data_IF_567337124937
#
_entry.id   IF_567337124937
#
_cell.length_a   1.000
_cell.length_b   1.000
_cell.length_c   1.000
_cell.angle_alpha   90.00
_cell.angle_beta   90.00
_cell.angle_gamma   90.00
#
_symmetry.space_group_name_H-M   'P 1'
#
loop_
_entity.id
_entity.type
_entity.pdbx_description
1 polymer ?
#
# COMPACT_ATOMS: atom_id res chain seq x y z
N UNK A 1 -12.84 12.33 15.20
CA UNK A 1 -12.78 12.82 13.38
C UNK A 1 -13.47 11.36 12.85
N UNK A 2 -13.20 11.02 11.65
CA UNK A 2 -14.51 9.97 10.98
C UNK A 2 -13.61 9.80 9.92
N UNK A 3 -13.15 8.62 9.09
CA UNK A 3 -12.18 8.26 8.11
C UNK A 3 -13.35 7.31 7.26
N UNK A 4 -12.84 7.19 6.14
CA UNK A 4 -13.42 5.97 5.08
C UNK A 4 -12.22 4.74 4.55
N UNK A 5 -12.45 3.81 5.24
CA UNK A 5 -11.10 2.60 4.97
C UNK A 5 -11.71 1.59 4.81
N UNK A 6 -10.49 0.48 4.18
CA UNK A 6 -10.95 -0.74 4.06
C UNK A 6 -9.89 -1.40 5.55
N UNK A 7 -11.10 -2.12 5.99
CA UNK A 7 -10.57 -3.44 6.77
C UNK A 7 -9.36 -4.18 6.61
N UNK A 8 -8.22 -3.87 6.57
CA UNK A 8 -6.70 -4.68 6.21
C UNK A 8 -6.29 -4.89 7.36
N UNK A 9 -5.52 -5.94 7.93
CA UNK A 9 -4.65 -5.79 8.99
C UNK A 9 -2.85 -5.73 8.37
N UNK A 10 -2.75 -5.72 7.30
CA UNK A 10 -1.57 -5.71 6.61
C UNK A 10 -0.37 -6.54 6.11
N UNK A 11 -0.87 -7.77 7.10
CA UNK A 11 -0.48 -9.13 7.64
C UNK A 11 0.59 -9.77 6.83
N UNK A 12 -0.38 -9.84 5.27
CA UNK A 12 0.41 -10.33 3.86
C UNK A 12 1.26 -9.52 3.43
N UNK A 13 1.28 -8.33 3.29
CA UNK A 13 2.36 -7.29 2.70
C UNK A 13 3.33 -7.68 3.86
N UNK A 14 3.34 -7.54 5.02
CA UNK A 14 4.56 -7.67 6.08
C UNK A 14 5.22 -9.12 5.55
N UNK A 15 4.29 -10.25 5.64
CA UNK A 15 5.64 -11.37 5.49
C UNK A 15 5.57 -11.41 4.42
N UNK A 16 5.06 -11.28 2.99
CA UNK A 16 6.09 -11.29 2.16
C UNK A 16 7.13 -10.21 2.31
N UNK A 17 6.93 -9.13 2.50
CA UNK A 17 8.42 -8.36 3.03
C UNK A 17 9.62 -8.79 3.38
N UNK A 18 9.21 -9.76 5.25
CA UNK A 18 10.14 -10.40 5.61
C UNK A 18 10.51 -11.77 4.53
N UNK A 19 9.59 -12.69 3.83
CA UNK A 19 10.07 -13.58 2.56
C UNK A 19 11.26 -13.25 2.11
N UNK A 20 10.95 -11.66 1.09
CA UNK A 20 11.96 -11.22 0.36
C UNK A 20 13.05 -10.93 1.02
N UNK A 21 12.97 -10.04 2.15
CA UNK A 21 14.17 -9.35 3.05
C UNK A 21 15.12 -11.04 3.03
N UNK A 22 14.12 -12.28 3.60
CA UNK A 22 14.90 -13.41 3.96
C UNK A 22 15.63 -14.15 2.58
N UNK A 23 15.14 -14.00 1.89
CA UNK A 23 15.74 -14.44 0.28
C UNK A 23 16.79 -13.38 0.26
N UNK A 24 17.19 -12.34 0.51
CA UNK A 24 18.73 -11.33 0.45
C UNK A 24 17.83 -10.32 -0.50
N UNK A 25 16.11 -9.83 -0.53
CA UNK A 25 16.10 -8.75 -0.91
C UNK A 25 16.34 -7.15 -0.21
N UNK A 26 16.76 -6.12 -0.78
CA UNK A 26 16.59 -4.68 0.06
C UNK A 26 15.12 -4.31 -0.59
N UNK A 27 13.77 -4.41 0.73
CA UNK A 27 12.77 -4.15 0.31
C UNK A 27 12.41 -2.91 0.95
N UNK A 28 11.60 -2.02 0.54
CA UNK A 28 10.45 -0.78 0.85
C UNK A 28 9.32 -1.23 0.98
N UNK A 29 8.98 -1.13 2.21
CA UNK A 29 7.59 -1.27 2.40
C UNK A 29 6.29 -0.24 2.78
N UNK A 30 6.07 0.11 1.60
CA UNK A 30 4.89 1.39 1.78
C UNK A 30 3.30 0.92 2.61
N UNK A 31 2.91 1.20 3.36
CA UNK A 31 2.30 0.77 4.74
C UNK A 31 1.38 1.83 5.35
N UNK A 32 0.18 1.40 5.46
CA UNK A 32 -0.72 2.59 6.82
C UNK A 32 -0.09 2.30 7.99
N UNK A 33 -0.06 3.59 8.70
CA UNK A 33 0.80 4.10 9.59
C UNK A 33 0.16 3.03 11.26
N UNK A 34 -1.05 2.32 10.76
CA UNK A 34 -1.90 2.51 11.99
C UNK A 34 -1.80 0.56 12.73
N UNK A 35 -1.47 -0.15 11.79
CA UNK A 35 -1.58 -1.02 12.27
C UNK A 35 -0.02 -2.24 12.11
N UNK A 36 1.22 -1.46 11.75
CA UNK A 36 2.68 -2.11 11.64
C UNK A 36 3.71 -1.73 12.36
N UNK A 37 4.14 -2.77 13.23
CA UNK A 37 5.12 -3.01 14.48
C UNK A 37 6.29 -2.67 12.84
N UNK A 38 6.70 -2.24 12.54
CA UNK A 38 8.33 -2.45 11.50
C UNK A 38 9.01 -3.99 11.94
N UNK A 39 9.30 -4.74 11.45
CA UNK A 39 10.61 -5.51 11.96
C UNK A 39 11.49 -5.21 12.07
N UNK A 40 11.38 -5.15 13.89
CA UNK A 40 12.55 -3.90 14.20
C UNK A 40 13.78 -4.58 13.95
N UNK A 41 14.23 -5.51 13.48
CA UNK A 41 15.61 -6.59 13.49
C UNK A 41 16.18 -6.31 12.02
N UNK A 42 15.33 -6.36 11.14
CA UNK A 42 15.39 -6.67 9.78
C UNK A 42 16.00 -5.38 8.83
N UNK A 43 17.37 -4.92 9.00
CA UNK A 43 18.37 -3.65 8.14
C UNK A 43 17.60 -3.92 6.63
N UNK A 44 17.06 -4.86 5.81
CA UNK A 44 16.88 -4.95 4.76
C UNK A 44 15.78 -4.28 4.45
N UNK A 45 14.50 -4.14 5.49
CA UNK A 45 13.59 -3.56 5.19
C UNK A 45 13.29 -2.14 5.61
N UNK A 46 13.26 -1.00 4.71
CA UNK A 46 12.77 0.02 5.16
C UNK A 46 11.20 0.45 5.14
N UNK A 47 11.02 1.03 6.01
CA UNK A 47 9.23 1.15 6.04
C UNK A 47 9.05 2.99 5.22
N UNK A 48 8.21 2.79 4.70
CA UNK A 48 7.83 3.92 4.60
C UNK A 48 5.85 4.38 4.76
N UNK A 49 5.39 5.18 5.76
CA UNK A 49 4.23 5.60 6.13
C UNK A 49 3.31 6.29 5.19
N UNK A 50 2.04 6.15 4.86
CA UNK A 50 1.07 6.80 4.18
C UNK A 50 -0.19 6.40 4.66
N UNK A 51 -1.64 7.72 4.76
CA UNK A 51 -2.45 7.18 5.10
C UNK A 51 -3.90 7.46 4.35
N UNK A 52 -3.04 8.01 3.12
CA UNK A 52 -4.10 7.92 2.11
C UNK A 52 -3.97 7.10 0.69
N UNK A 53 -4.77 7.04 -0.03
CA UNK A 53 -5.03 6.39 -1.16
C UNK A 53 -3.84 7.01 -2.41
N UNK A 54 -3.80 8.52 -1.83
CA UNK A 54 -3.17 9.72 -3.17
C UNK A 54 -1.82 9.54 -2.91
N UNK A 55 -1.30 9.79 -0.80
CA UNK A 55 0.18 9.42 -0.53
C UNK A 55 0.41 7.71 -0.98
N UNK A 56 -0.36 7.42 -1.09
CA UNK A 56 0.19 5.47 -1.61
C UNK A 56 0.41 5.67 -2.90
N UNK A 57 -0.32 6.30 -3.99
CA UNK A 57 0.31 6.26 -5.06
C UNK A 57 1.54 7.39 -5.28
N UNK A 58 1.75 8.70 -4.59
CA UNK A 58 2.88 9.32 -4.99
C UNK A 58 4.33 8.38 -5.01
N UNK A 59 3.80 7.66 -3.43
CA UNK A 59 5.41 6.76 -3.09
C UNK A 59 5.76 5.55 -3.69
N UNK A 60 4.12 4.83 -4.54
CA UNK A 60 4.64 4.06 -5.60
C UNK A 60 5.13 4.47 -6.50
N UNK A 61 4.97 5.73 -7.05
CA UNK A 61 5.39 6.27 -8.58
C UNK A 61 6.64 6.91 -8.14
N UNK A 62 7.15 7.39 -6.94
CA UNK A 62 8.59 7.38 -6.71
C UNK A 62 9.64 6.80 -6.62
N UNK A 63 9.08 5.38 -6.34
CA UNK A 63 10.09 3.97 -6.32
C UNK A 63 9.65 3.42 -7.54
N UNK A 64 8.80 3.37 -8.30
CA UNK A 64 8.53 2.21 -8.80
C UNK A 64 9.58 2.08 -10.46
N UNK A 65 9.84 3.43 -10.41
CA UNK A 65 10.98 3.31 -11.40
C UNK A 65 12.75 2.54 -10.69
N UNK A 66 13.22 2.28 -9.71
CA UNK A 66 14.19 1.86 -9.20
C UNK A 66 14.21 0.68 -8.69
N UNK A 67 12.89 -0.07 -8.97
CA UNK A 67 13.01 -1.76 -8.16
C UNK A 67 12.87 -2.23 -8.90
N UNK A 68 13.35 -3.44 -8.99
CA UNK A 68 13.18 -4.99 -9.68
C UNK A 68 11.86 -5.39 -9.82
N UNK A 69 10.89 -5.69 -8.84
CA UNK A 69 9.83 -6.45 -8.65
C UNK A 69 8.89 -4.98 -8.06
N UNK A 70 7.90 -4.85 -7.94
CA UNK A 70 6.47 -4.24 -7.51
C UNK A 70 5.49 -5.38 -6.76
N UNK A 71 5.05 -5.05 -5.48
CA UNK A 71 4.28 -5.89 -5.22
C UNK A 71 3.16 -5.23 -4.47
N UNK A 72 1.76 -5.52 -4.64
CA UNK A 72 0.79 -4.55 -4.30
C UNK A 72 -0.11 -5.76 -3.52
N UNK A 73 0.17 -5.41 -2.16
CA UNK A 73 -0.47 -6.22 -1.74
C UNK A 73 -1.99 -5.33 -0.41
N UNK A 74 -2.01 -3.87 -0.66
CA UNK A 74 -2.61 -3.08 0.04
C UNK A 74 -4.29 -3.48 -0.57
N UNK A 75 -5.08 -3.14 0.75
CA UNK A 75 -6.09 -3.14 0.26
C UNK A 75 -6.99 -1.46 -0.02
N UNK A 76 -6.73 -0.70 -1.32
CA UNK A 76 -6.83 0.22 -1.24
C UNK A 76 -8.29 0.26 -1.82
N UNK A 77 -8.97 1.57 -1.06
CA UNK A 77 -10.16 2.03 -1.01
C UNK A 77 -10.32 2.65 -2.73
N UNK A 78 -11.58 1.78 -2.74
CA UNK A 78 -11.87 2.53 -4.81
C UNK A 78 -12.33 4.09 -4.62
N UNK A 79 -12.62 4.08 -3.58
CA UNK A 79 -13.66 5.47 -3.70
C UNK A 79 -13.05 6.62 -2.20
N UNK A 80 -13.19 7.99 -2.55
CA UNK A 80 -13.01 8.78 -1.34
C UNK A 80 -13.69 10.09 -1.10
N UNK A 81 -14.16 10.44 -0.11
CA UNK A 81 -15.26 11.44 -0.13
C UNK A 81 -14.90 12.69 -1.03
N UNK A 82 -15.68 13.15 -1.81
CA UNK A 82 -15.57 13.79 -2.76
C UNK A 82 -15.30 15.74 -2.28
N UNK A 83 -16.03 15.54 -0.65
CA UNK A 83 -15.91 16.97 -0.29
C UNK A 83 -15.11 16.46 1.50
N UNK A 84 -14.09 17.15 1.82
CA UNK A 84 -12.95 16.88 3.42
C UNK A 84 -14.10 17.94 4.37
N UNK A 85 -14.74 17.33 5.11
CA UNK A 85 -14.89 18.65 5.91
C UNK A 85 -14.04 19.20 6.79
N UNK A 86 -13.56 20.70 7.23
CA UNK A 86 -12.81 21.08 8.14
C UNK A 86 -13.12 20.92 9.62
N UNK A 87 -14.09 20.45 10.03
CA UNK A 87 -14.73 20.46 11.34
C UNK A 87 -15.47 19.00 11.44
N UNK A 88 -15.70 18.46 12.34
CA UNK A 88 -16.34 17.63 12.67
C UNK A 88 -17.63 17.74 12.63
N UNK A 89 -18.83 17.25 11.64
CA UNK A 89 -19.88 17.30 11.51
C UNK A 89 -20.39 16.41 12.57
N UNK A 90 -21.27 17.48 13.37
CA UNK A 90 -22.34 17.84 14.18
C UNK A 90 -23.74 16.50 14.28
N UNK A 91 -24.24 16.05 14.79
CA UNK A 91 -25.40 15.45 14.90
C UNK A 91 -26.37 16.65 14.96
N UNK A 92 -27.49 16.89 14.01
CA UNK A 92 -28.31 17.81 14.09
C UNK A 92 -30.03 17.13 14.79
N UNK A 93 -30.82 17.28 15.38
CA UNK A 93 -32.02 16.36 15.94
C UNK A 93 -33.18 17.03 14.87
N UNK A 94 -32.97 17.81 14.01
CA UNK A 94 -33.82 18.49 12.99
C UNK A 94 -33.51 18.10 11.42
N UNK A 95 -33.19 17.09 10.87
CA UNK A 95 -32.60 16.67 9.65
C UNK A 95 -32.38 15.70 9.42
N UNK A 96 -32.36 15.27 8.19
CA UNK A 96 -31.83 14.19 7.59
C UNK A 96 -30.19 13.92 7.90
N UNK A 97 -29.47 12.70 8.23
CA UNK A 97 -28.59 12.62 8.64
C UNK A 97 -27.79 12.66 7.26
N UNK A 98 -26.58 13.48 7.24
CA UNK A 98 -25.51 13.96 6.47
C UNK A 98 -25.34 12.74 5.42
N UNK A 99 -25.25 13.17 3.78
CA UNK A 99 -25.08 12.57 2.85
C UNK A 99 -23.94 12.73 2.85
N UNK A 100 -22.69 11.30 2.29
CA UNK A 100 -21.59 11.65 2.31
C UNK A 100 -21.35 11.61 0.13
N UNK A 101 -20.90 11.95 0.04
CA UNK A 101 -21.03 11.50 -1.75
C UNK A 101 -19.73 11.61 -1.88
N UNK A 102 -19.61 9.93 -2.24
CA UNK A 102 -18.03 9.57 -2.62
C UNK A 102 -17.62 9.40 -4.34
N UNK A 103 -16.51 10.15 -4.50
CA UNK A 103 -15.63 9.52 -5.86
C UNK A 103 -15.08 9.05 -5.88
N UNK A 104 -14.53 8.49 -6.98
CA UNK A 104 -13.30 7.79 -7.15
C UNK A 104 -11.95 7.98 -7.45
N UNK A 105 -11.21 7.16 -6.08
CA UNK A 105 -10.15 7.33 -5.95
C UNK A 105 -9.01 7.07 -7.50
N UNK A 106 -7.96 7.44 -7.53
CA UNK A 106 -7.23 7.38 -9.05
C UNK A 106 -6.81 6.00 -8.62
N UNK A 107 -6.68 5.09 -9.83
CA UNK A 107 -6.64 3.26 -9.63
C UNK A 107 -4.86 3.61 -9.76
N UNK A 108 -4.81 2.74 -8.69
CA UNK A 108 -3.42 2.22 -7.93
C UNK A 108 -3.24 1.22 -8.53
N UNK A 109 -4.46 0.12 -8.75
CA UNK A 109 -4.54 -1.26 -9.27
C UNK A 109 -4.04 -1.46 -10.58
N UNK A 110 -4.00 -0.44 -11.53
CA UNK A 110 -3.81 -0.27 -12.85
C UNK A 110 -1.98 -0.39 -13.32
N UNK A 111 -1.25 -0.59 -12.22
CA UNK A 111 0.30 -0.72 -12.11
C UNK A 111 0.53 -2.19 -11.56
N UNK A 112 -0.37 -3.17 -11.63
CA UNK A 112 -0.62 -4.71 -11.25
C UNK A 112 0.84 -5.22 -12.76
N UNK A 113 1.72 -5.18 -12.03
CA UNK A 113 2.66 -6.39 -12.45
C UNK A 113 3.09 -5.60 -13.83
N UNK A 114 4.56 -5.14 -13.90
CA UNK A 114 5.12 -5.18 -14.69
C UNK A 114 6.24 -5.35 -14.30
N UNK A 115 6.69 -6.96 -14.83
CA UNK A 115 7.97 -7.85 -15.03
C UNK A 115 8.88 -6.83 -15.74
N UNK A 116 9.90 -6.08 -15.59
CA UNK A 116 10.74 -5.51 -16.53
C UNK A 116 11.77 -6.24 -16.47
N UNK A 117 12.03 -7.11 -17.88
CA UNK A 117 13.35 -7.57 -17.55
C UNK A 117 14.52 -6.44 -18.21
N UNK A 118 15.02 -6.32 -17.03
CA UNK A 118 16.55 -4.95 -17.32
C UNK A 118 17.71 -6.49 -18.00
N UNK A 119 18.46 -6.44 -19.03
CA UNK A 119 19.32 -7.61 -19.00
C UNK A 119 20.35 -7.01 -19.05
N UNK A 120 20.85 -7.12 -17.50
CA UNK A 120 22.25 -6.92 -17.13
C UNK A 120 22.64 -7.44 -15.57
N UNK A 121 21.75 -8.02 -15.32
CA UNK A 121 21.89 -8.61 -13.59
C UNK A 121 20.86 -10.23 -13.38
N UNK A 122 21.36 -10.47 -12.37
CA UNK A 122 20.89 -12.16 -12.43
C UNK A 122 19.85 -11.78 -11.84
N UNK A 123 18.47 -12.50 -12.66
CA UNK A 123 17.71 -12.98 -12.31
C UNK A 123 17.63 -14.09 -11.76
N UNK A 124 17.39 -14.40 -10.44
CA UNK A 124 17.17 -15.99 -9.36
C UNK A 124 16.01 -16.07 -8.49
N UNK A 125 15.57 -16.51 -9.83
CA UNK A 125 14.79 -17.75 -9.19
C UNK A 125 13.75 -18.53 -10.61
N UNK A 126 14.73 -19.35 -11.07
CA UNK A 126 14.71 -20.14 -11.88
C UNK A 126 14.51 -21.72 -10.86
N UNK A 127 13.20 -22.14 -11.12
CA UNK A 127 13.25 -23.85 -11.15
C UNK A 127 13.60 -24.75 -9.97
N UNK A 128 12.99 -25.34 -8.71
CA UNK A 128 13.22 -26.73 -8.43
C UNK A 128 12.22 -27.56 -8.43
N UNK A 129 12.38 -28.47 -9.13
CA UNK A 129 11.13 -29.74 -9.28
C UNK A 129 12.74 -30.76 -8.84
N UNK A 130 11.89 -31.98 -7.77
CA UNK A 130 12.32 -33.00 -7.60
C UNK A 130 12.93 -32.14 -5.73
N UNK A 131 12.47 -33.03 -4.50
CA UNK A 131 11.88 -34.59 -4.93
C UNK A 131 10.42 -34.41 -4.28
#
# INVERSE_FOLDING_TARGET
MRYLGNRSSGGQGIALAEAAAAAGATVHLIARATDIVPPADNQRITVEKVETTAELQAAVQAKAKNVDALIMAAAVADFRPADYAASKIKKTDDGPSPVITLERNPDIGLFGLQVGRYPSRPLAMSRIRSR
#
